data_IF_877043997650
#
_entry.id   IF_877043997650
#
_cell.length_a   1.000
_cell.length_b   1.000
_cell.length_c   1.000
_cell.angle_alpha   90.00
_cell.angle_beta   90.00
_cell.angle_gamma   90.00
#
_symmetry.space_group_name_H-M   'P 1'
#
loop_
_entity.id
_entity.type
_entity.pdbx_description
1 polymer ?
#
# COMPACT_ATOMS: atom_id res chain seq x y z
N UNK A 1 4.81 -12.39 19.74
CA UNK A 1 4.90 -12.03 18.21
C UNK A 1 2.99 -11.52 18.14
N UNK A 2 2.29 -11.35 19.19
CA UNK A 2 1.06 -10.26 18.72
C UNK A 2 1.61 -8.72 18.91
N UNK A 3 2.79 -8.61 19.23
CA UNK A 3 3.46 -6.71 18.98
C UNK A 3 3.34 -6.60 16.96
N UNK A 4 3.77 -7.11 16.67
CA UNK A 4 3.71 -6.54 15.05
C UNK A 4 2.51 -6.24 15.05
N UNK A 5 1.20 -7.48 14.99
CA UNK A 5 -0.08 -7.45 14.55
C UNK A 5 -1.05 -6.09 15.09
N UNK A 6 -0.55 -5.81 16.52
CA UNK A 6 -1.11 -4.65 17.32
C UNK A 6 -0.79 -3.22 16.50
N UNK A 7 0.79 -3.44 16.42
CA UNK A 7 1.30 -2.15 15.84
C UNK A 7 1.18 -1.65 14.59
N UNK A 8 0.67 -2.70 13.71
CA UNK A 8 0.33 -2.59 12.91
C UNK A 8 -0.56 -2.03 11.95
N UNK A 9 -2.13 -2.73 13.16
CA UNK A 9 -3.11 -1.82 12.86
C UNK A 9 -3.43 -0.61 13.96
N UNK A 10 -2.50 -0.42 14.85
CA UNK A 10 -2.74 0.60 15.26
C UNK A 10 -2.11 2.27 14.27
N UNK A 11 -0.92 0.99 13.45
CA UNK A 11 -0.18 2.72 12.20
C UNK A 11 -1.79 2.83 11.23
N UNK A 12 -2.08 1.49 11.02
CA UNK A 12 -3.60 1.91 9.88
C UNK A 12 -4.56 3.05 10.62
N UNK A 13 -4.75 3.04 12.06
CA UNK A 13 -5.35 3.21 12.55
C UNK A 13 -5.17 5.23 12.40
N UNK A 14 -3.60 4.78 12.72
CA UNK A 14 -3.08 6.60 12.47
C UNK A 14 -3.23 6.84 11.10
N UNK A 15 -2.79 6.48 10.05
CA UNK A 15 -3.17 6.60 9.04
C UNK A 15 -4.37 7.49 8.75
N UNK A 16 -5.76 6.71 9.31
CA UNK A 16 -7.07 7.26 8.89
C UNK A 16 -7.29 8.71 9.72
N UNK A 17 -6.49 8.56 10.75
CA UNK A 17 -6.57 9.92 11.34
C UNK A 17 -5.62 10.77 11.09
N UNK A 18 -4.62 10.44 10.35
CA UNK A 18 -4.08 11.25 9.54
C UNK A 18 -4.50 11.93 8.04
N UNK A 19 -5.57 11.24 7.34
CA UNK A 19 -6.58 11.56 6.61
C UNK A 19 -7.29 12.49 7.20
N UNK A 20 -7.97 12.67 8.32
CA UNK A 20 -9.44 12.81 8.59
C UNK A 20 -8.47 14.55 9.19
N UNK A 21 -7.66 14.39 9.70
CA UNK A 21 -6.55 16.10 9.96
C UNK A 21 -6.22 16.55 8.65
N UNK A 22 -6.64 16.50 7.31
CA UNK A 22 -6.35 16.73 6.03
C UNK A 22 -4.60 16.47 6.13
N UNK A 23 -3.93 15.63 6.95
CA UNK A 23 -2.24 15.69 6.31
C UNK A 23 -2.30 14.95 5.47
N UNK A 24 -2.88 14.20 5.08
CA UNK A 24 -2.81 13.36 3.63
C UNK A 24 -3.95 14.02 2.63
N UNK A 25 -3.16 14.27 1.83
CA UNK A 25 -4.21 15.33 0.52
C UNK A 25 -4.85 14.19 -0.49
N UNK A 26 -6.25 14.27 -0.63
CA UNK A 26 -6.65 13.86 -2.09
C UNK A 26 -6.07 14.05 -3.20
N UNK A 27 -5.74 13.26 -4.16
CA UNK A 27 -5.14 13.07 -5.42
C UNK A 27 -6.72 13.23 -6.13
N UNK A 28 -7.12 14.45 -6.44
CA UNK A 28 -8.19 14.54 -6.63
C UNK A 28 -8.73 13.82 -8.70
N UNK A 29 -7.17 13.43 -8.74
CA UNK A 29 -7.26 13.09 -10.42
C UNK A 29 -7.76 11.76 -10.97
N UNK A 30 -7.70 10.57 -9.71
CA UNK A 30 -8.27 9.15 -9.71
C UNK A 30 -9.79 9.00 -9.02
N UNK A 31 -10.46 9.68 -8.94
CA UNK A 31 -11.98 9.67 -8.48
C UNK A 31 -12.84 9.67 -9.88
N UNK A 32 -11.93 9.16 -10.82
CA UNK A 32 -13.04 9.63 -12.12
C UNK A 32 -12.73 8.31 -13.57
N UNK A 33 -12.43 7.33 -12.50
CA UNK A 33 -12.72 5.92 -14.00
C UNK A 33 -13.45 4.60 -13.00
N UNK A 34 -13.97 4.90 -12.20
CA UNK A 34 -14.95 3.64 -11.89
C UNK A 34 -16.49 3.15 -12.45
N UNK A 35 -16.71 4.07 -13.15
CA UNK A 35 -18.21 4.06 -14.10
C UNK A 35 -18.09 3.70 -15.77
N UNK A 36 -17.04 2.91 -15.67
CA UNK A 36 -16.97 2.25 -17.06
C UNK A 36 -17.36 0.89 -16.90
N UNK A 37 -18.08 -0.17 -16.91
CA UNK A 37 -18.71 -1.30 -17.24
C UNK A 37 -18.72 -1.67 -18.66
N UNK A 38 -17.20 -2.32 -18.94
CA UNK A 38 -17.05 -2.90 -20.21
C UNK A 38 -16.91 -4.25 -20.36
N UNK A 39 -18.28 -4.99 -20.45
CA UNK A 39 -18.28 -6.06 -21.00
C UNK A 39 -17.81 -6.70 -21.61
N UNK A 40 -16.89 -7.57 -21.20
CA UNK A 40 -16.83 -9.43 -22.16
C UNK A 40 -16.57 -9.26 -23.77
N UNK A 41 -15.86 -9.93 -24.58
CA UNK A 41 -15.40 -11.00 -25.02
C UNK A 41 -14.35 -10.80 -26.03
N UNK A 42 -13.46 -12.21 -25.55
CA UNK A 42 -12.41 -13.07 -25.94
C UNK A 42 -12.08 -12.22 -27.62
N UNK A 43 -10.76 -13.24 -28.27
CA UNK A 43 -10.00 -13.30 -29.07
C UNK A 43 -8.48 -13.39 -28.68
N UNK A 44 -8.38 -14.78 -29.41
CA UNK A 44 -7.81 -16.37 -29.68
C UNK A 44 -6.47 -15.54 -31.06
N UNK A 45 -5.03 -15.39 -30.61
CA UNK A 45 -4.09 -16.24 -31.84
C UNK A 45 -2.43 -16.67 -31.40
N UNK A 46 -2.26 -17.28 -31.82
CA UNK A 46 -0.73 -17.69 -31.27
C UNK A 46 0.73 -16.47 -32.01
N UNK A 47 1.39 -16.53 -31.34
CA UNK A 47 2.47 -16.24 -31.34
C UNK A 47 4.14 -16.16 -30.69
N UNK A 48 5.12 -17.15 -31.16
CA UNK A 48 6.13 -17.53 -30.71
C UNK A 48 7.48 -16.82 -30.50
N UNK A 49 8.07 -17.10 -29.05
CA UNK A 49 9.15 -17.17 -28.87
C UNK A 49 10.06 -15.63 -29.23
N UNK A 50 10.45 -15.02 -27.88
CA UNK A 50 12.31 -14.92 -27.60
C UNK A 50 12.37 -14.23 -26.28
N UNK A 51 13.67 -15.24 -25.80
CA UNK A 51 13.76 -14.58 -24.07
C UNK A 51 14.91 -12.98 -23.64
N UNK A 52 14.37 -12.55 -23.16
CA UNK A 52 15.14 -10.81 -22.27
C UNK A 52 14.73 -11.44 -20.67
N UNK A 53 15.65 -12.12 -19.93
CA UNK A 53 16.20 -11.47 -18.69
C UNK A 53 16.27 -9.97 -18.50
N UNK A 54 15.38 -9.66 -18.06
CA UNK A 54 16.18 -8.31 -16.94
C UNK A 54 15.12 -7.98 -16.34
N UNK A 55 15.39 -7.85 -14.87
CA UNK A 55 14.72 -6.79 -14.04
C UNK A 55 13.42 -6.26 -13.62
N UNK A 56 13.00 -6.73 -11.98
CA UNK A 56 11.82 -5.98 -11.36
C UNK A 56 11.05 -6.38 -11.65
N UNK A 57 10.41 -7.69 -11.42
CA UNK A 57 8.88 -8.44 -11.22
C UNK A 57 8.67 -6.81 -10.23
N UNK A 58 7.72 -6.05 -10.11
CA UNK A 58 6.97 -5.31 -9.49
C UNK A 58 6.11 -5.97 -9.83
N UNK A 59 5.16 -7.07 -9.05
CA UNK A 59 4.38 -7.99 -8.96
C UNK A 59 3.01 -6.78 -9.50
N UNK A 60 2.23 -7.42 -10.57
CA UNK A 60 1.37 -6.59 -11.00
C UNK A 60 0.05 -6.62 -10.12
N UNK A 61 -0.21 -5.21 -9.50
CA UNK A 61 -1.03 -4.62 -8.21
C UNK A 61 -2.49 -4.97 -8.83
N UNK A 62 -2.64 -4.99 -10.00
CA UNK A 62 -3.81 -5.26 -10.51
C UNK A 62 -4.77 -6.26 -9.34
N UNK A 63 -5.33 -6.03 -8.38
CA UNK A 63 -6.07 -7.00 -8.13
C UNK A 63 -6.75 -6.73 -6.19
N UNK A 64 -7.82 -6.73 -6.13
CA UNK A 64 -8.43 -6.70 -4.89
C UNK A 64 -8.49 -5.57 -4.17
N UNK A 65 -9.17 -4.72 -3.67
CA UNK A 65 -9.47 -3.61 -2.55
C UNK A 65 -10.13 -4.98 -1.43
N UNK A 66 -10.01 -6.14 -1.51
CA UNK A 66 -10.40 -7.24 -0.47
C UNK A 66 -9.66 -7.06 0.77
N UNK A 67 -8.88 -6.60 0.70
CA UNK A 67 -8.22 -6.20 1.96
C UNK A 67 -8.05 -4.77 2.72
N UNK A 68 -9.00 -3.98 1.96
CA UNK A 68 -9.30 -2.67 2.31
C UNK A 68 -10.82 -3.17 3.14
N UNK A 69 -10.57 -2.27 4.44
CA UNK A 69 -11.87 -2.04 4.92
C UNK A 69 -13.31 -1.33 4.22
N UNK A 70 -14.74 -1.63 4.66
CA UNK A 70 -15.05 -0.55 3.45
C UNK A 70 -14.92 0.95 4.17
N UNK A 71 -14.55 1.36 5.28
CA UNK A 71 -13.97 2.28 5.48
C UNK A 71 -12.55 3.08 4.75
N UNK A 72 -11.91 1.98 4.63
CA UNK A 72 -10.71 2.40 3.80
C UNK A 72 -10.94 2.99 2.20
N UNK A 73 -11.86 2.15 1.59
CA UNK A 73 -12.37 2.22 0.10
C UNK A 73 -12.56 3.70 0.37
N UNK A 74 -12.90 4.57 1.25
CA UNK A 74 -13.49 6.04 1.09
C UNK A 74 -11.87 7.27 1.43
N UNK A 75 -10.98 6.64 1.38
CA UNK A 75 -9.26 6.96 1.66
C UNK A 75 -9.30 7.44 0.24
N UNK A 76 -8.34 8.49 0.12
CA UNK A 76 -7.38 9.14 -1.10
C UNK A 76 -6.50 8.23 -1.64
N UNK A 77 -6.69 7.96 -2.75
CA UNK A 77 -5.37 6.48 -2.84
C UNK A 77 -4.14 6.74 -2.84
N UNK A 78 -3.38 7.74 -2.20
CA UNK A 78 -2.32 7.15 -1.34
C UNK A 78 -2.32 6.40 -0.07
N UNK A 79 -3.55 6.96 0.72
CA UNK A 79 -3.82 6.39 1.94
C UNK A 79 -4.07 5.12 1.86
N UNK A 80 -4.98 4.78 0.73
CA UNK A 80 -5.14 3.29 0.72
C UNK A 80 -4.06 2.59 0.27
N UNK A 81 -3.00 2.59 -0.69
CA UNK A 81 -2.23 2.54 -1.03
C UNK A 81 -0.85 1.72 0.21
N UNK A 82 -0.56 3.27 1.08
CA UNK A 82 0.09 2.82 2.10
C UNK A 82 -0.98 1.51 2.94
N UNK A 83 -2.25 1.85 3.56
CA UNK A 83 -2.62 0.71 4.39
C UNK A 83 -2.71 -0.39 3.36
N UNK A 84 -3.15 -0.76 1.95
CA UNK A 84 -2.52 -1.79 1.18
C UNK A 84 -1.34 -2.28 1.70
N UNK A 85 -0.49 -1.71 2.03
CA UNK A 85 0.88 -2.27 2.16
C UNK A 85 1.32 -2.79 3.85
N UNK A 86 0.97 -1.74 4.64
CA UNK A 86 0.72 -2.32 5.78
C UNK A 86 0.06 -3.59 6.13
N UNK A 87 -1.43 -3.97 5.49
CA UNK A 87 -2.30 -5.07 5.68
C UNK A 87 -1.56 -6.49 4.60
N UNK A 88 -0.83 -5.86 3.90
CA UNK A 88 0.40 -7.09 3.54
C UNK A 88 1.28 -7.66 4.83
N UNK A 89 2.13 -6.89 5.40
CA UNK A 89 3.03 -7.16 5.85
C UNK A 89 2.31 -7.82 7.36
N UNK A 90 1.26 -6.82 7.54
CA UNK A 90 0.54 -7.97 8.86
C UNK A 90 0.42 -9.22 8.60
N UNK A 91 -0.51 -9.34 7.60
CA UNK A 91 -0.43 -10.74 6.84
C UNK A 91 0.84 -11.49 7.12
N UNK A 92 2.11 -10.83 6.92
CA UNK A 92 3.60 -11.60 6.42
C UNK A 92 3.44 -12.21 8.27
N UNK A 93 3.89 -11.26 9.08
CA UNK A 93 4.23 -11.03 10.48
C UNK A 93 3.09 -12.24 11.01
N UNK A 94 1.89 -12.08 10.54
CA UNK A 94 1.05 -13.06 11.34
C UNK A 94 1.43 -14.68 10.62
N UNK A 95 2.18 -14.67 9.28
CA UNK A 95 2.37 -16.19 9.16
C UNK A 95 4.12 -16.69 9.33
N UNK A 96 4.58 -15.90 10.30
CA UNK A 96 6.25 -15.59 10.80
C UNK A 96 7.21 -15.31 9.27
N UNK A 97 6.63 -14.83 8.58
CA UNK A 97 7.48 -14.72 7.52
C UNK A 97 7.95 -13.18 7.51
N UNK A 98 8.80 -12.93 8.65
CA UNK A 98 9.16 -11.61 9.04
C UNK A 98 10.14 -10.74 7.82
N UNK A 99 10.94 -11.86 7.02
CA UNK A 99 11.98 -11.30 6.03
C UNK A 99 11.08 -10.64 5.17
N UNK A 100 9.73 -11.32 4.62
CA UNK A 100 8.77 -10.47 3.70
C UNK A 100 8.24 -9.49 4.55
N UNK A 101 7.81 -9.47 5.61
CA UNK A 101 7.12 -8.52 6.24
C UNK A 101 8.11 -7.41 6.44
N UNK A 102 9.67 -7.24 6.85
CA UNK A 102 10.81 -6.37 6.54
C UNK A 102 10.77 -5.40 5.07
N UNK A 103 10.56 -6.45 3.99
CA UNK A 103 10.57 -5.89 2.76
C UNK A 103 9.38 -5.18 2.68
N UNK A 104 8.54 -5.20 3.03
CA UNK A 104 6.79 -4.87 2.76
C UNK A 104 7.22 -3.21 3.42
N UNK A 105 7.21 -3.40 4.31
CA UNK A 105 7.44 -2.10 4.98
C UNK A 105 8.63 -1.08 4.66
N UNK A 106 10.10 -1.98 4.02
CA UNK A 106 10.81 -1.18 3.59
C UNK A 106 10.54 -0.49 2.27
N UNK A 107 9.53 -1.14 1.35
CA UNK A 107 8.76 -0.47 0.08
C UNK A 107 7.97 0.67 0.71
N UNK A 108 7.08 0.61 1.82
CA UNK A 108 6.59 1.49 2.43
C UNK A 108 6.95 2.83 2.42
N UNK A 109 8.15 2.94 3.09
CA UNK A 109 9.37 3.74 3.98
C UNK A 109 9.33 4.48 2.58
N UNK A 110 10.01 3.76 1.38
CA UNK A 110 10.32 4.39 -0.08
C UNK A 110 9.08 5.03 -0.52
N UNK A 111 8.01 4.67 -0.54
CA UNK A 111 6.54 5.23 -1.36
C UNK A 111 6.66 6.61 -0.08
N UNK A 112 6.74 6.41 1.23
CA UNK A 112 6.52 7.63 2.00
C UNK A 112 7.13 8.78 1.60
N UNK A 113 8.32 7.96 1.89
CA UNK A 113 9.72 9.30 1.11
C UNK A 113 8.97 10.11 -0.11
N UNK A 114 9.09 9.40 -1.13
CA UNK A 114 8.47 9.59 -2.73
C UNK A 114 7.19 10.60 -2.52
N UNK A 115 6.17 10.60 -1.16
CA UNK A 115 4.99 11.27 -1.19
C UNK A 115 5.08 12.01 -0.46
N UNK A 116 6.07 12.41 0.19
CA UNK A 116 6.71 14.21 1.03
C UNK A 116 6.58 15.19 0.25
N UNK A 117 5.77 15.96 0.90
CA UNK A 117 5.52 17.43 0.22
C UNK A 117 4.47 17.60 -1.00
N UNK A 118 3.98 16.28 -1.65
CA UNK A 118 3.20 16.10 -2.79
C UNK A 118 1.70 16.11 -2.03
N UNK A 119 1.55 14.41 -1.24
CA UNK A 119 0.56 13.77 -0.94
C UNK A 119 0.55 14.30 0.77
N UNK A 120 1.85 14.03 1.31
CA UNK A 120 2.03 13.88 2.59
C UNK A 120 2.81 15.30 3.21
N UNK A 121 1.43 15.91 4.31
CA UNK A 121 2.25 17.17 4.85
C UNK A 121 3.56 16.42 6.06
N UNK A 122 4.30 17.59 6.42
CA UNK A 122 5.50 17.19 7.50
C UNK A 122 4.97 16.19 8.33
N UNK A 123 3.58 16.71 8.60
CA UNK A 123 3.41 15.44 9.80
C UNK A 123 3.14 14.16 9.60
N UNK A 124 2.26 14.37 8.59
CA UNK A 124 2.03 12.68 7.97
C UNK A 124 3.47 11.81 7.54
N UNK A 125 4.19 12.74 6.84
CA UNK A 125 5.60 12.21 6.86
C UNK A 125 5.85 11.81 7.76
N UNK A 126 6.35 12.47 9.19
CA UNK A 126 7.36 11.88 9.82
C UNK A 126 6.21 10.89 10.86
N UNK A 127 5.36 10.94 10.96
CA UNK A 127 4.34 10.60 11.90
C UNK A 127 4.71 8.58 11.02
N UNK A 128 4.39 7.97 9.58
CA UNK A 128 4.35 7.44 9.20
C UNK A 128 5.75 6.84 8.96
N UNK A 129 6.63 7.51 9.04
CA UNK A 129 8.14 7.05 8.80
C UNK A 129 8.52 6.75 10.34
N UNK A 130 8.47 7.08 11.14
CA UNK A 130 8.85 6.87 12.68
C UNK A 130 8.89 5.41 12.93
N UNK A 131 6.95 5.51 12.44
CA UNK A 131 6.91 3.56 13.09
C UNK A 131 7.03 2.83 12.20
N UNK A 132 7.05 3.13 10.83
CA UNK A 132 7.38 2.04 10.18
C UNK A 132 8.83 1.40 10.13
N UNK A 133 9.81 2.54 10.10
CA UNK A 133 11.50 2.36 10.85
C UNK A 133 11.40 1.54 12.18
N UNK A 134 10.30 1.94 13.22
CA UNK A 134 10.76 0.99 14.58
C UNK A 134 10.11 -0.45 14.35
N UNK A 135 9.08 -0.13 13.13
CA UNK A 135 8.55 -1.52 13.12
C UNK A 135 9.59 -2.55 12.20
N UNK A 136 10.64 -2.06 11.12
CA UNK A 136 11.56 -2.77 10.67
C UNK A 136 12.65 -3.14 11.47
N UNK A 137 12.60 -2.59 12.56
CA UNK A 137 13.94 -2.78 13.83
C UNK A 137 13.23 -3.64 14.90
N UNK A 138 11.77 -3.97 14.43
CA UNK A 138 11.65 -4.73 16.13
C UNK A 138 10.78 -5.86 15.48
N UNK A 139 10.19 -6.15 14.27
CA UNK A 139 10.50 -7.23 13.80
C UNK A 139 11.72 -8.76 13.29
#
# INVERSE_FOLDING_TARGET
MVICDTFILDLIGQLREAVALGWIKHDLRKDQDDDEDHGKRKGDDKGKKKGHEKDGDEGDDNGDDDDLSAADKQLPGVAKALIKKLTKARRECLRGRFGEAREMLRALLKQVNAQRGKHLTDEAYYLIRFNAEFLVEKL
#
